data_IF_814299058045
#
_entry.id   IF_814299058045
#
_cell.length_a   1.000
_cell.length_b   1.000
_cell.length_c   1.000
_cell.angle_alpha   90.00
_cell.angle_beta   90.00
_cell.angle_gamma   90.00
#
_symmetry.space_group_name_H-M   'P 1'
#
loop_
_entity.id
_entity.type
_entity.pdbx_description
1 polymer ?
#
# COMPACT_ATOMS: atom_id res chain seq x y z
N UNK A 1 12.63 20.03 -21.43
CA UNK A 1 11.71 20.09 -20.55
C UNK A 1 11.09 18.86 -19.70
N UNK A 2 12.16 17.83 -18.86
CA UNK A 2 11.48 16.84 -18.20
C UNK A 2 11.32 17.60 -16.38
N UNK A 3 10.11 17.80 -16.06
CA UNK A 3 9.94 18.25 -14.53
C UNK A 3 10.36 16.57 -14.66
N UNK A 4 10.91 16.55 -12.87
CA UNK A 4 11.47 15.19 -12.32
C UNK A 4 10.18 14.30 -12.55
N UNK A 5 10.00 13.61 -12.66
CA UNK A 5 8.78 12.88 -12.80
C UNK A 5 8.95 11.70 -11.66
N UNK A 6 7.18 12.38 -11.50
CA UNK A 6 7.04 11.49 -10.16
C UNK A 6 7.21 9.80 -9.80
N UNK A 7 7.80 9.77 -9.07
CA UNK A 7 8.17 8.30 -8.86
C UNK A 7 7.13 6.85 -9.00
N UNK A 8 7.77 5.73 -9.85
CA UNK A 8 6.76 5.03 -9.44
C UNK A 8 7.31 3.94 -8.59
N UNK A 9 6.70 3.26 -7.62
CA UNK A 9 7.61 2.23 -6.76
C UNK A 9 6.66 0.79 -6.94
N UNK A 10 7.72 0.06 -6.89
CA UNK A 10 7.77 -1.71 -7.32
C UNK A 10 8.01 -2.32 -6.37
N UNK A 11 7.59 -3.44 -5.99
CA UNK A 11 8.76 -4.33 -4.92
C UNK A 11 7.71 -5.57 -4.32
N UNK A 12 8.38 -6.60 -3.66
CA UNK A 12 7.98 -7.57 -3.00
C UNK A 12 8.40 -7.37 -1.49
N UNK A 13 7.74 -6.75 -0.76
CA UNK A 13 7.75 -6.81 0.80
C UNK A 13 7.95 -7.93 1.62
N UNK A 14 8.62 -7.97 2.44
CA UNK A 14 8.41 -9.04 3.50
C UNK A 14 7.49 -8.65 4.88
N UNK A 15 6.96 -9.39 4.95
CA UNK A 15 5.97 -9.40 5.88
C UNK A 15 5.79 -8.47 6.92
N UNK A 16 7.13 -8.65 7.97
CA UNK A 16 7.71 -8.34 9.17
C UNK A 16 7.59 -6.62 8.79
N UNK A 17 8.19 -6.39 7.69
CA UNK A 17 8.63 -4.97 7.04
C UNK A 17 7.45 -4.13 6.46
N UNK A 18 6.51 -4.81 5.78
CA UNK A 18 5.52 -4.40 5.27
C UNK A 18 5.06 -3.16 5.79
N UNK A 19 4.47 -3.07 6.86
CA UNK A 19 3.58 -2.57 7.38
C UNK A 19 4.68 -0.87 7.42
N UNK A 20 5.43 -0.83 8.58
CA UNK A 20 6.32 0.07 8.36
C UNK A 20 6.85 1.19 6.97
N UNK A 21 7.00 0.11 5.85
CA UNK A 21 7.76 0.65 4.80
C UNK A 21 6.30 1.24 4.15
N UNK A 22 5.14 0.95 3.95
CA UNK A 22 3.94 1.70 3.46
C UNK A 22 3.54 2.71 4.39
N UNK A 23 3.62 2.94 5.77
CA UNK A 23 3.79 3.88 6.91
C UNK A 23 4.82 5.12 5.95
N UNK A 24 6.28 4.69 5.86
CA UNK A 24 7.05 5.78 5.30
C UNK A 24 6.77 6.20 4.01
N UNK A 25 6.35 5.13 3.12
CA UNK A 25 5.84 5.80 1.63
C UNK A 25 4.55 6.58 2.05
N UNK A 26 3.80 6.96 2.53
CA UNK A 26 2.78 7.82 3.15
C UNK A 26 3.41 9.36 3.36
N UNK A 27 4.19 9.32 4.06
CA UNK A 27 5.06 10.52 4.17
C UNK A 27 5.69 11.52 3.16
N UNK A 28 5.98 10.36 2.14
CA UNK A 28 6.85 10.75 1.09
C UNK A 28 5.39 10.77 -0.62
N UNK A 29 4.20 10.92 -0.09
CA UNK A 29 3.28 10.51 -0.97
C UNK A 29 3.30 11.88 -2.25
N UNK A 30 3.69 13.05 -2.35
CA UNK A 30 3.62 13.87 -3.28
C UNK A 30 4.53 13.93 -4.26
N UNK A 31 5.76 12.93 -4.09
CA UNK A 31 6.42 12.59 -4.86
C UNK A 31 6.26 11.53 -5.84
N UNK A 32 5.37 10.64 -5.29
CA UNK A 32 4.89 9.18 -6.09
C UNK A 32 3.78 9.25 -6.72
N UNK A 33 4.09 8.69 -8.00
CA UNK A 33 2.87 9.19 -8.81
C UNK A 33 1.81 7.15 -8.16
N UNK A 34 2.51 6.08 -8.51
CA UNK A 34 1.71 5.00 -8.06
C UNK A 34 2.81 3.89 -7.15
N UNK A 35 2.01 2.66 -6.66
CA UNK A 35 3.17 1.99 -5.75
C UNK A 35 2.19 0.52 -6.20
N UNK A 36 3.37 -0.62 -6.17
CA UNK A 36 2.34 -1.37 -7.05
C UNK A 36 3.72 -2.54 -6.14
N UNK A 37 3.13 -2.94 -5.24
CA UNK A 37 3.88 -4.17 -4.45
C UNK A 37 3.50 -5.44 -4.36
N UNK A 38 3.85 -6.55 -3.92
CA UNK A 38 3.49 -7.99 -3.65
C UNK A 38 3.92 -7.88 -2.31
N UNK A 39 2.65 -8.73 -1.46
CA UNK A 39 2.52 -8.75 -0.31
C UNK A 39 1.57 -10.03 0.11
N UNK A 40 2.29 -10.30 1.07
CA UNK A 40 1.78 -11.58 1.96
C UNK A 40 -0.27 -11.60 2.09
N UNK A 41 -1.23 -12.44 1.44
CA UNK A 41 -2.61 -12.25 1.20
C UNK A 41 -2.99 -11.76 2.36
N UNK A 42 -2.93 -11.54 3.62
CA UNK A 42 -3.34 -10.89 4.79
C UNK A 42 -2.88 -10.18 5.12
N UNK A 43 -1.78 -9.35 4.54
CA UNK A 43 -2.06 -7.91 4.16
C UNK A 43 -2.29 -7.25 3.48
N UNK A 44 -2.73 -7.51 2.43
CA UNK A 44 -3.40 -6.92 1.34
C UNK A 44 -5.10 -7.17 2.32
N UNK A 45 -5.54 -7.94 2.78
CA UNK A 45 -6.90 -8.09 3.00
C UNK A 45 -6.89 -7.23 4.05
N UNK A 46 -5.85 -7.31 5.11
CA UNK A 46 -6.11 -5.75 5.63
C UNK A 46 -5.99 -4.61 5.50
N UNK A 47 -5.08 -4.27 4.19
CA UNK A 47 -5.00 -2.93 3.50
C UNK A 47 -6.48 -2.31 3.01
N UNK A 48 -7.19 -3.96 2.15
CA UNK A 48 -8.18 -3.34 2.06
C UNK A 48 -9.63 -3.90 2.59
N UNK A 49 -9.40 -3.87 3.48
CA UNK A 49 -10.75 -4.46 4.57
C UNK A 49 -11.75 -3.19 4.43
N UNK A 50 -13.06 -3.24 4.74
CA UNK A 50 -13.92 -2.78 4.95
C UNK A 50 -14.33 -2.37 6.21
N UNK A 51 -14.78 -1.24 6.72
CA UNK A 51 -15.52 -1.02 7.85
C UNK A 51 -16.39 -2.21 8.78
N UNK A 52 -15.86 -2.45 9.95
CA UNK A 52 -16.71 -3.68 11.24
C UNK A 52 -16.39 -4.98 10.13
N UNK A 53 -15.00 -5.65 10.00
CA UNK A 53 -14.30 -6.11 9.63
C UNK A 53 -13.61 -6.57 10.82
N UNK A 54 -13.17 -7.82 10.81
CA UNK A 54 -11.99 -8.36 11.45
C UNK A 54 -11.03 -7.67 11.70
N UNK A 55 -10.73 -7.68 10.35
CA UNK A 55 -9.00 -7.08 9.20
C UNK A 55 -9.39 -5.72 9.13
N UNK A 56 -10.34 -5.00 9.85
CA UNK A 56 -10.13 -3.69 9.52
C UNK A 56 -9.64 -2.75 10.98
N UNK A 57 -8.85 -2.60 10.36
CA UNK A 57 -7.80 -1.53 11.40
C UNK A 57 -6.82 -0.47 11.34
N UNK A 58 -5.89 0.04 11.97
CA UNK A 58 -5.17 1.08 11.83
C UNK A 58 -4.19 1.03 9.86
N UNK A 59 -4.17 -0.06 9.74
CA UNK A 59 -3.68 -0.32 8.65
C UNK A 59 -4.18 0.52 7.38
N UNK A 60 -5.46 -0.44 7.48
CA UNK A 60 -7.10 -0.21 6.73
C UNK A 60 -7.40 1.30 6.98
N UNK A 61 -7.18 2.11 7.58
CA UNK A 61 -8.13 3.54 7.80
C UNK A 61 -6.61 4.33 7.18
N UNK A 62 -5.48 4.20 7.71
CA UNK A 62 -4.39 5.08 7.29
C UNK A 62 -3.78 4.99 5.56
N UNK A 63 -4.15 3.78 5.06
CA UNK A 63 -4.21 3.73 3.46
C UNK A 63 -4.99 3.90 2.48
N UNK A 64 -6.18 3.59 3.05
CA UNK A 64 -7.78 3.84 2.29
C UNK A 64 -7.91 5.66 2.78
N UNK A 65 -7.64 6.44 3.60
CA UNK A 65 -7.95 7.81 3.73
C UNK A 65 -6.97 8.67 2.63
N UNK A 66 -5.77 7.67 2.15
CA UNK A 66 -4.70 8.67 1.42
C UNK A 66 -4.86 7.94 -0.33
N UNK A 67 -4.75 6.28 -0.52
CA UNK A 67 -4.97 6.06 -1.65
C UNK A 67 -5.80 4.98 -1.98
N UNK A 68 -6.48 5.21 -3.40
CA UNK A 68 -6.91 4.44 -4.22
C UNK A 68 -6.32 2.76 -4.07
N UNK A 69 -7.01 2.10 -3.70
CA UNK A 69 -6.49 0.79 -3.48
C UNK A 69 -6.64 -0.21 -4.43
N UNK A 70 -6.37 -1.42 -5.07
CA UNK A 70 -7.40 -2.24 -5.92
C UNK A 70 -6.17 -3.90 -5.44
N UNK A 71 -6.72 -5.06 -5.13
CA UNK A 71 -5.88 -6.19 -5.08
C UNK A 71 -5.95 -6.59 -6.72
N UNK A 72 -5.07 -6.81 -7.45
CA UNK A 72 -3.96 -6.62 -8.66
C UNK A 72 -4.36 -7.73 -9.18
N UNK A 73 -3.81 -8.82 -7.96
CA UNK A 73 -3.12 -10.09 -9.20
C UNK A 73 -3.09 -11.00 -7.59
N UNK A 74 -3.71 -12.51 -7.57
CA UNK A 74 -3.31 -13.11 -6.70
C UNK A 74 -2.37 -14.22 -7.14
N UNK A 75 -1.22 -14.71 -6.20
CA UNK A 75 -0.19 -15.29 -6.48
C UNK A 75 -0.10 -16.11 -5.29
N UNK A 76 -0.39 -17.85 -6.39
CA UNK A 76 -0.85 -18.65 -5.47
C UNK A 76 0.70 -19.57 -4.34
#
# INVERSE_FOLDING_TARGET
DSAPGRLRIVGNLPYNISSPILFHLLDHVDVVADQHFMLQKEVIDRMVARPATADYGRLSVMLQWRYAMENVLFVP
#
